data_IF_702376019368
#
_entry.id   IF_702376019368
#
_cell.length_a   1.000
_cell.length_b   1.000
_cell.length_c   1.000
_cell.angle_alpha   90.00
_cell.angle_beta   90.00
_cell.angle_gamma   90.00
#
_symmetry.space_group_name_H-M   'P 1'
#
loop_
_entity.id
_entity.type
_entity.pdbx_description
1 polymer ?
#
# COMPACT_ATOMS: atom_id res chain seq x y z
N UNK A 1 -23.28 -9.55 16.95
CA UNK A 1 -24.64 -9.27 15.99
C UNK A 1 -24.38 -9.31 14.89
N UNK A 2 -24.05 -10.93 14.50
CA UNK A 2 -24.03 -10.84 12.88
C UNK A 2 -24.76 -11.68 12.58
N UNK A 3 -26.42 -11.54 11.46
CA UNK A 3 -27.21 -12.52 11.54
C UNK A 3 -26.87 -12.88 10.26
N UNK A 4 -26.93 -14.45 10.75
CA UNK A 4 -26.79 -15.63 9.48
C UNK A 4 -27.45 -15.31 8.82
N UNK A 5 -28.86 -14.90 8.43
CA UNK A 5 -29.92 -15.10 7.05
C UNK A 5 -29.47 -13.93 6.10
N UNK A 6 -28.14 -13.67 6.64
CA UNK A 6 -28.19 -12.38 5.35
C UNK A 6 -26.44 -12.29 4.65
N UNK A 7 -26.38 -13.89 5.25
CA UNK A 7 -24.94 -13.86 4.54
C UNK A 7 -24.82 -14.50 2.70
N UNK A 8 -26.22 -14.90 2.74
CA UNK A 8 -26.40 -14.99 1.06
C UNK A 8 -25.97 -13.77 0.37
N UNK A 9 -26.55 -12.55 0.80
CA UNK A 9 -25.84 -11.17 0.19
C UNK A 9 -24.90 -10.84 0.41
N UNK A 10 -24.07 -11.13 1.71
CA UNK A 10 -22.99 -10.35 1.96
C UNK A 10 -21.79 -10.40 1.07
N UNK A 11 -21.55 -11.60 0.54
CA UNK A 11 -20.54 -12.24 -0.97
C UNK A 11 -20.50 -11.23 -1.56
N UNK A 12 -21.66 -11.14 -2.43
CA UNK A 12 -22.36 -10.04 -3.31
C UNK A 12 -21.88 -8.09 -3.14
N UNK A 13 -22.44 -7.89 -2.44
CA UNK A 13 -22.59 -6.46 -1.34
C UNK A 13 -20.92 -5.83 -1.40
N UNK A 14 -20.08 -6.86 -0.61
CA UNK A 14 -18.75 -7.16 -0.49
C UNK A 14 -18.20 -7.04 -1.75
N UNK A 15 -18.29 -7.53 -3.21
CA UNK A 15 -17.71 -7.47 -4.25
C UNK A 15 -18.12 -5.77 -4.88
N UNK A 16 -19.44 -5.26 -4.62
CA UNK A 16 -19.51 -4.36 -5.58
C UNK A 16 -19.34 -3.35 -4.36
N UNK A 17 -19.09 -2.85 -3.01
CA UNK A 17 -18.46 -2.36 -2.54
C UNK A 17 -17.08 -2.13 -2.83
N UNK A 18 -16.42 -3.28 -3.02
CA UNK A 18 -15.05 -3.42 -3.73
C UNK A 18 -14.81 -2.44 -4.82
N UNK A 19 -16.07 -3.22 -5.59
CA UNK A 19 -16.01 -2.46 -7.28
C UNK A 19 -16.38 -0.80 -7.08
N UNK A 20 -17.22 -0.47 -6.15
CA UNK A 20 -17.57 0.74 -5.83
C UNK A 20 -16.21 1.77 -5.14
N UNK A 21 -15.48 1.27 -4.44
CA UNK A 21 -14.38 1.46 -3.60
C UNK A 21 -13.20 2.28 -4.42
N UNK A 22 -13.00 1.25 -6.00
CA UNK A 22 -11.98 1.45 -6.68
C UNK A 22 -12.02 2.96 -7.20
N UNK A 23 -13.63 2.41 -8.04
CA UNK A 23 -13.98 3.59 -9.16
C UNK A 23 -14.04 4.94 -8.27
N UNK A 24 -14.27 5.68 -6.92
CA UNK A 24 -13.75 6.20 -6.07
C UNK A 24 -13.08 6.64 -5.82
N UNK A 25 -11.66 5.97 -5.93
CA UNK A 25 -10.20 5.77 -5.56
C UNK A 25 -9.75 6.50 -6.79
N UNK A 26 -9.90 5.88 -8.34
CA UNK A 26 -9.67 6.32 -9.02
C UNK A 26 -9.95 7.70 -9.77
N UNK A 27 -11.17 8.60 -9.12
CA UNK A 27 -11.86 9.43 -9.12
C UNK A 27 -11.10 10.09 -8.34
N UNK A 28 -9.97 9.99 -7.18
CA UNK A 28 -9.56 10.74 -6.69
C UNK A 28 -7.85 10.72 -7.26
N UNK A 29 -7.61 9.84 -7.49
CA UNK A 29 -6.39 9.50 -8.34
C UNK A 29 -6.48 10.46 -9.56
N UNK A 30 -7.36 10.36 -10.13
CA UNK A 30 -7.43 10.87 -11.56
C UNK A 30 -7.59 12.73 -11.60
N UNK A 31 -8.23 13.07 -10.82
CA UNK A 31 -8.25 14.49 -9.81
C UNK A 31 -6.90 15.14 -9.99
N UNK A 32 -5.59 14.08 -9.67
CA UNK A 32 -4.13 14.28 -9.36
C UNK A 32 -3.60 14.22 -10.53
N UNK A 33 -3.71 13.09 -11.18
CA UNK A 33 -3.17 12.87 -12.43
C UNK A 33 -3.26 13.40 -13.84
N UNK A 34 -4.15 14.25 -13.94
CA UNK A 34 -4.84 14.51 -14.91
C UNK A 34 -4.78 16.69 -14.15
N UNK A 35 -4.13 16.69 -13.57
CA UNK A 35 -3.65 17.81 -12.91
C UNK A 35 -2.60 19.02 -13.98
N UNK A 36 -3.14 19.35 -14.88
CA UNK A 36 -1.79 19.63 -16.00
C UNK A 36 -1.28 21.02 -15.35
N UNK A 37 -1.50 21.93 -14.22
CA UNK A 37 -1.06 22.50 -13.80
C UNK A 37 0.64 22.45 -12.81
N UNK A 38 0.87 21.27 -12.35
CA UNK A 38 1.72 20.58 -11.79
C UNK A 38 2.61 19.88 -12.45
N UNK A 39 3.61 19.39 -13.22
CA UNK A 39 4.63 18.75 -13.87
C UNK A 39 4.85 17.57 -12.85
N UNK A 40 4.74 17.14 -11.61
CA UNK A 40 4.63 15.87 -11.00
C UNK A 40 3.34 15.72 -11.45
N UNK A 41 1.89 15.79 -11.49
CA UNK A 41 1.04 15.38 -11.60
C UNK A 41 0.11 15.33 -13.06
N UNK A 42 1.19 15.43 -14.05
CA UNK A 42 0.31 15.04 -15.39
C UNK A 42 0.29 13.76 -16.30
N UNK A 43 0.11 12.49 -15.21
CA UNK A 43 0.71 11.09 -15.46
C UNK A 43 -0.90 10.62 -15.35
N UNK A 44 -1.54 9.41 -16.61
CA UNK A 44 -2.65 8.96 -15.99
C UNK A 44 -2.26 7.82 -15.19
N UNK A 45 -0.57 7.28 -15.01
CA UNK A 45 -0.34 5.85 -14.00
C UNK A 45 -0.39 6.35 -12.64
N UNK A 46 -0.98 7.88 -12.75
CA UNK A 46 -1.10 8.19 -11.36
C UNK A 46 -2.40 7.62 -10.62
N UNK A 47 -3.68 7.45 -10.98
CA UNK A 47 -4.88 6.92 -11.01
C UNK A 47 -4.62 5.36 -10.57
N UNK A 48 -4.19 4.58 -10.73
CA UNK A 48 -3.98 2.97 -10.68
C UNK A 48 -2.77 3.18 -9.28
N UNK A 49 -1.93 3.53 -9.38
CA UNK A 49 -1.00 3.90 -8.31
C UNK A 49 -2.02 4.29 -7.12
N UNK A 50 -2.33 5.47 -7.35
CA UNK A 50 -3.55 5.50 -5.84
C UNK A 50 -4.16 4.59 -5.68
N UNK A 51 -5.03 3.72 -6.65
CA UNK A 51 -5.62 2.60 -5.93
C UNK A 51 -4.83 1.95 -5.07
N UNK A 52 -3.85 1.12 -5.84
CA UNK A 52 -2.98 0.39 -4.61
C UNK A 52 -2.50 0.55 -3.69
N UNK A 53 -1.84 2.20 -3.92
CA UNK A 53 -1.69 2.89 -2.30
C UNK A 53 -2.61 2.41 -1.34
N UNK A 54 -3.96 2.71 -1.46
CA UNK A 54 -4.89 3.21 -0.67
C UNK A 54 -4.84 1.45 -0.33
N UNK A 55 -4.79 0.55 -0.96
CA UNK A 55 -5.19 -1.29 -0.54
C UNK A 55 -3.57 -1.32 0.00
N UNK A 56 -2.74 -1.05 0.04
CA UNK A 56 -1.65 -1.22 0.84
C UNK A 56 -1.61 -0.91 2.24
N UNK A 57 -1.87 0.59 2.55
CA UNK A 57 -2.44 1.39 3.03
C UNK A 57 -3.54 0.61 4.44
N UNK A 58 -4.44 0.82 3.54
CA UNK A 58 -5.59 0.32 4.38
C UNK A 58 -5.39 -1.37 4.56
N UNK A 59 -4.83 -2.23 3.91
CA UNK A 59 -4.63 -3.47 4.66
C UNK A 59 -3.49 -3.16 5.68
N UNK A 60 -2.67 -2.64 5.64
CA UNK A 60 -1.65 -2.74 6.98
C UNK A 60 -2.49 -1.71 7.99
N UNK A 61 -3.06 -1.14 7.97
CA UNK A 61 -4.05 -0.29 9.02
C UNK A 61 -4.76 -1.08 9.56
N UNK A 62 -5.79 -2.21 8.60
CA UNK A 62 -6.48 -2.89 9.37
C UNK A 62 -5.50 -3.65 10.11
N UNK A 63 -4.70 -4.04 9.34
CA UNK A 63 -4.03 -5.43 10.02
C UNK A 63 -3.87 -4.89 11.52
N UNK A 64 -3.26 -3.84 11.40
CA UNK A 64 -2.20 -3.29 12.69
C UNK A 64 -3.27 -3.27 13.79
N UNK A 65 -4.79 -2.65 13.83
CA UNK A 65 -5.90 -2.30 14.36
C UNK A 65 -6.22 -4.16 15.15
N UNK A 66 -6.51 -4.87 13.86
CA UNK A 66 -6.73 -6.24 14.07
C UNK A 66 -5.95 -7.13 15.68
N UNK A 67 -4.50 -6.72 15.36
CA UNK A 67 -3.25 -6.85 15.92
C UNK A 67 -3.77 -6.35 17.32
N UNK A 68 -4.11 -5.03 17.58
CA UNK A 68 -3.82 -4.18 18.75
C UNK A 68 -5.82 -4.62 19.45
N UNK A 69 -6.63 -4.94 18.86
CA UNK A 69 -8.09 -5.19 18.97
C UNK A 69 -7.94 -6.94 19.88
N UNK A 70 -7.36 -7.76 19.26
CA UNK A 70 -6.32 -9.33 19.52
C UNK A 70 -6.00 -8.91 20.86
N UNK A 71 -4.96 -8.13 20.75
CA UNK A 71 -4.29 -7.90 21.84
C UNK A 71 -5.20 -7.76 23.26
N UNK A 72 -5.80 -6.82 23.01
CA UNK A 72 -6.79 -6.31 24.01
C UNK A 72 -7.86 -7.37 24.93
N UNK A 73 -8.10 -7.81 23.92
CA UNK A 73 -9.22 -9.18 24.64
C UNK A 73 -8.70 -10.42 24.60
N UNK A 74 -7.34 -10.20 24.17
CA UNK A 74 -6.79 -11.92 24.87
C UNK A 74 -6.82 -12.60 23.81
N UNK A 75 -7.89 -12.33 22.57
CA UNK A 75 -8.28 -13.36 21.74
C UNK A 75 -7.27 -13.27 20.37
N UNK A 76 -6.43 -14.97 20.10
CA UNK A 76 -5.80 -14.96 19.37
C UNK A 76 -6.33 -14.66 17.55
N UNK A 77 -5.86 -14.52 17.01
CA UNK A 77 -5.93 -14.25 15.57
C UNK A 77 -5.65 -15.46 14.55
N UNK A 78 -6.75 -16.72 14.18
CA UNK A 78 -6.11 -17.41 13.00
C UNK A 78 -5.56 -17.73 12.24
N UNK A 79 -4.29 -18.13 12.43
CA UNK A 79 -3.00 -18.36 11.48
C UNK A 79 -3.59 -18.24 9.97
N UNK A 80 -4.77 -18.40 9.90
CA UNK A 80 -5.47 -18.74 8.37
C UNK A 80 -5.71 -17.20 7.84
N UNK A 81 -6.18 -16.44 8.36
CA UNK A 81 -7.16 -15.02 8.28
C UNK A 81 -5.67 -14.11 8.38
N UNK A 82 -4.23 -14.49 8.89
CA UNK A 82 -2.90 -13.05 9.10
C UNK A 82 -2.57 -13.96 7.77
N UNK A 83 -2.16 -15.23 6.99
CA UNK A 83 -1.56 -15.69 6.10
C UNK A 83 -2.62 -15.24 4.65
N UNK A 84 -4.15 -15.06 4.81
CA UNK A 84 -4.27 -14.34 3.96
C UNK A 84 -4.35 -12.72 4.04
N UNK A 85 -4.56 -12.19 4.89
CA UNK A 85 -3.94 -10.52 4.96
C UNK A 85 -2.50 -10.59 4.31
N UNK A 86 -1.34 -11.04 5.05
CA UNK A 86 -0.08 -11.24 4.39
C UNK A 86 0.13 -11.53 2.78
N UNK A 87 -0.60 -12.10 2.27
CA UNK A 87 -0.56 -12.56 1.08
C UNK A 87 -0.82 -11.34 0.42
N UNK A 88 -2.20 -10.82 0.55
CA UNK A 88 -2.65 -9.40 0.25
C UNK A 88 -1.78 -8.29 -0.02
N UNK A 89 -0.99 -8.23 1.03
CA UNK A 89 0.11 -7.24 1.45
C UNK A 89 0.84 -7.21 0.58
N UNK A 90 1.38 -8.53 0.63
CA UNK A 90 2.93 -8.60 -0.46
C UNK A 90 2.47 -8.23 -2.21
N UNK A 91 1.36 -8.84 -2.41
CA UNK A 91 0.77 -8.93 -3.63
C UNK A 91 0.37 -6.79 -3.91
N UNK A 92 -0.44 -6.45 -2.90
CA UNK A 92 -0.09 -4.67 -2.88
C UNK A 92 1.43 -4.61 -2.88
N UNK A 93 2.45 -4.49 -2.01
CA UNK A 93 3.42 -3.32 -1.91
C UNK A 93 4.30 -3.83 -3.23
N UNK A 94 3.76 -5.25 -4.13
CA UNK A 94 4.37 -5.30 -5.36
C UNK A 94 4.14 -4.73 -6.34
N UNK A 95 2.45 -4.55 -6.43
CA UNK A 95 2.32 -3.70 -7.41
C UNK A 95 2.17 -2.46 -7.18
N UNK A 96 2.25 -1.63 -6.10
CA UNK A 96 2.99 -0.54 -5.33
C UNK A 96 4.14 0.41 -5.94
N UNK A 97 5.51 -1.26 -5.98
CA UNK A 97 6.72 -1.06 -6.80
C UNK A 97 6.21 -0.91 -8.52
N UNK A 98 5.64 -1.41 -9.09
CA UNK A 98 5.45 -1.67 -10.68
C UNK A 98 5.25 -0.23 -10.59
N UNK A 99 4.12 0.06 -10.30
CA UNK A 99 3.49 1.43 -10.42
C UNK A 99 4.17 2.59 -10.33
N UNK A 100 5.31 2.46 -9.39
CA UNK A 100 5.94 3.54 -8.54
C UNK A 100 7.32 3.51 -9.73
N UNK A 101 7.87 2.67 -10.28
CA UNK A 101 9.07 2.66 -11.64
C UNK A 101 8.26 2.77 -12.44
N UNK A 102 6.84 2.76 -12.90
CA UNK A 102 5.96 3.02 -14.06
C UNK A 102 5.67 4.35 -14.17
N UNK A 103 5.37 4.99 -13.15
CA UNK A 103 5.52 6.37 -13.25
C UNK A 103 6.58 7.18 -13.12
N UNK A 104 7.50 6.77 -12.88
CA UNK A 104 9.22 7.45 -12.72
C UNK A 104 9.68 7.39 -13.94
N UNK A 105 9.32 6.15 -14.77
CA UNK A 105 9.64 5.75 -16.37
C UNK A 105 8.70 6.85 -17.25
N UNK A 106 7.60 6.80 -17.05
CA UNK A 106 6.52 7.83 -17.64
C UNK A 106 7.01 9.04 -17.93
N UNK A 107 7.17 9.60 -16.75
CA UNK A 107 7.64 11.02 -16.71
C UNK A 107 9.06 11.13 -17.19
N UNK A 108 10.15 10.30 -17.16
CA UNK A 108 11.16 10.23 -18.03
C UNK A 108 11.21 10.57 -19.16
N UNK A 109 10.37 9.90 -19.88
CA UNK A 109 9.70 10.17 -21.31
C UNK A 109 9.21 11.25 -22.03
N UNK A 110 8.34 12.07 -20.31
CA UNK A 110 8.02 13.05 -20.72
C UNK A 110 8.88 14.35 -20.55
N UNK A 111 9.67 15.02 -21.74
CA UNK A 111 10.63 16.12 -21.92
C UNK A 111 10.25 17.20 -20.53
N UNK A 112 8.84 17.39 -20.75
CA UNK A 112 8.48 18.52 -19.33
C UNK A 112 8.62 18.25 -17.85
N UNK A 113 8.86 16.91 -17.63
CA UNK A 113 8.95 16.37 -16.37
C UNK A 113 9.93 16.07 -16.02
N UNK A 114 11.09 16.21 -16.38
CA UNK A 114 12.69 15.17 -16.59
C UNK A 114 13.37 15.98 -15.59
N UNK A 115 13.05 17.39 -15.55
CA UNK A 115 14.03 18.42 -14.24
C UNK A 115 13.47 17.69 -12.91
N UNK A 116 11.84 18.05 -13.32
CA UNK A 116 11.12 17.61 -11.36
C UNK A 116 12.00 15.94 -11.27
N UNK A 117 11.63 15.31 -12.46
CA UNK A 117 12.45 13.83 -12.02
C UNK A 117 13.50 13.58 -11.47
N UNK A 118 14.44 14.38 -12.35
CA UNK A 118 15.81 14.38 -11.99
C UNK A 118 16.32 14.95 -10.51
N UNK A 119 15.43 16.11 -10.02
CA UNK A 119 15.45 16.56 -8.74
C UNK A 119 15.07 15.22 -7.74
N UNK A 120 13.75 14.95 -8.10
CA UNK A 120 13.54 13.73 -6.90
C UNK A 120 14.64 12.62 -6.88
N UNK A 121 15.11 12.08 -7.89
CA UNK A 121 15.74 11.33 -7.86
C UNK A 121 17.32 11.18 -7.98
N UNK A 122 17.40 12.59 -8.29
CA UNK A 122 19.48 12.33 -8.34
C UNK A 122 19.64 13.52 -7.28
N UNK A 123 19.23 15.02 -7.97
CA UNK A 123 19.79 15.91 -7.52
C UNK A 123 19.06 16.72 -6.35
N UNK A 124 17.57 16.16 -5.50
CA UNK A 124 16.98 17.39 -4.93
C UNK A 124 17.38 17.21 -3.53
N UNK A 125 18.79 16.53 -3.29
CA UNK A 125 19.62 16.66 -2.12
C UNK A 125 18.42 15.82 -1.07
N UNK A 126 18.15 16.68 -0.05
CA UNK A 126 16.79 15.82 1.34
C UNK A 126 15.98 15.31 0.90
N UNK A 127 15.69 15.44 -0.11
CA UNK A 127 14.33 15.50 -0.98
C UNK A 127 14.84 14.04 -1.90
N UNK A 128 15.71 13.83 -2.37
CA UNK A 128 16.23 12.82 -2.75
C UNK A 128 16.36 11.25 -1.99
N UNK A 129 17.11 11.78 -0.49
CA UNK A 129 17.40 10.87 0.68
C UNK A 129 16.20 10.43 0.70
N UNK A 130 14.75 11.74 1.20
CA UNK A 130 13.39 10.88 1.48
C UNK A 130 12.62 10.19 0.85
N UNK A 131 12.88 10.30 -0.75
CA UNK A 131 12.35 9.18 -1.36
C UNK A 131 12.99 7.64 -1.59
N UNK A 132 14.75 7.78 -1.33
CA UNK A 132 15.45 6.68 -1.53
C UNK A 132 15.31 5.95 0.06
N UNK A 133 15.87 6.93 0.76
CA UNK A 133 15.18 5.90 1.84
C UNK A 133 13.98 5.89 2.85
N UNK A 134 13.37 6.61 2.75
CA UNK A 134 11.68 6.80 3.49
C UNK A 134 10.98 6.08 2.56
N UNK A 135 10.71 6.26 1.41
CA UNK A 135 9.17 6.18 0.52
C UNK A 135 10.25 4.48 0.08
N UNK A 136 11.27 4.25 -0.73
CA UNK A 136 11.64 2.83 -1.25
C UNK A 136 12.09 2.18 -0.03
N UNK A 137 13.07 2.92 0.58
CA UNK A 137 13.70 1.88 1.72
C UNK A 137 12.41 1.09 2.74
N UNK A 138 12.33 2.36 3.33
CA UNK A 138 11.56 2.33 4.68
C UNK A 138 10.00 1.79 4.26
N UNK A 139 9.43 2.34 3.49
CA UNK A 139 8.17 2.31 3.20
C UNK A 139 7.65 0.93 2.02
N UNK A 140 8.43 0.29 1.17
CA UNK A 140 8.72 -0.37 0.05
C UNK A 140 9.26 -1.75 0.15
N UNK A 141 10.78 -1.79 0.13
CA UNK A 141 11.62 -2.88 0.28
C UNK A 141 11.68 -3.44 2.05
N UNK A 142 11.86 -2.77 3.05
CA UNK A 142 11.67 -3.09 4.13
C UNK A 142 10.54 -3.84 4.40
N UNK A 143 9.56 -3.61 3.70
CA UNK A 143 8.07 -4.17 4.54
C UNK A 143 8.22 -5.65 3.59
N UNK A 144 8.65 -5.27 2.37
CA UNK A 144 8.19 -6.40 1.33
C UNK A 144 9.18 -7.72 1.86
N UNK A 145 10.10 -7.10 2.26
CA UNK A 145 11.74 -8.18 2.68
C UNK A 145 10.99 -9.15 3.91
N UNK A 146 10.68 -8.23 4.83
CA UNK A 146 9.88 -8.32 6.21
C UNK A 146 8.86 -9.70 5.79
N UNK A 147 7.88 -9.10 4.73
CA UNK A 147 6.68 -10.00 4.36
C UNK A 147 7.09 -11.66 4.11
N UNK A 148 7.82 -11.35 3.37
CA UNK A 148 8.71 -12.69 2.66
C UNK A 148 9.40 -13.49 3.01
N UNK A 149 10.37 -12.93 4.20
CA UNK A 149 11.26 -13.94 5.18
C UNK A 149 10.02 -14.19 5.98
N UNK A 150 9.09 -13.95 6.52
CA UNK A 150 8.45 -14.33 7.83
C UNK A 150 7.27 -16.12 7.32
N UNK A 151 7.90 -16.93 6.51
CA UNK A 151 7.13 -17.75 5.99
C UNK A 151 6.95 -18.88 6.86
N UNK A 152 8.13 -19.06 7.83
CA UNK A 152 8.15 -20.52 8.93
C UNK A 152 8.22 -20.18 10.15
N UNK A 153 8.14 -19.54 11.06
CA UNK A 153 8.26 -19.96 12.54
C UNK A 153 9.58 -19.21 13.17
N UNK A 154 10.12 -17.56 12.29
CA UNK A 154 11.20 -17.06 12.96
C UNK A 154 10.66 -15.76 13.13
N UNK A 155 10.16 -15.58 14.61
CA UNK A 155 10.23 -14.51 15.38
C UNK A 155 11.51 -13.76 15.00
N UNK A 156 11.59 -12.78 13.99
CA UNK A 156 12.60 -11.99 14.07
C UNK A 156 12.39 -10.46 14.42
N UNK A 157 12.27 -10.60 15.81
CA UNK A 157 13.56 -9.46 16.28
C UNK A 157 12.56 -8.11 17.08
N UNK A 158 11.94 -7.47 16.00
CA UNK A 158 11.75 -6.35 15.98
C UNK A 158 10.20 -5.46 15.71
N UNK A 159 9.46 -6.30 16.23
CA UNK A 159 8.11 -5.67 16.33
C UNK A 159 8.20 -4.89 18.12
N UNK A 160 7.71 -3.61 18.50
CA UNK A 160 7.77 -3.23 19.81
C UNK A 160 6.96 -4.07 20.61
N UNK A 161 6.23 -4.87 20.06
CA UNK A 161 5.21 -5.93 20.81
C UNK A 161 6.32 -7.02 21.65
N UNK A 162 7.43 -7.21 21.56
CA UNK A 162 8.53 -8.38 22.02
C UNK A 162 9.19 -7.56 23.16
N UNK A 163 9.15 -6.26 23.69
CA UNK A 163 9.52 -5.20 24.42
C UNK A 163 8.63 -5.13 25.76
N UNK A 164 7.59 -6.37 25.89
CA UNK A 164 6.98 -6.57 27.19
C UNK A 164 6.68 -7.99 27.30
N UNK A 165 7.81 -8.70 27.10
CA UNK A 165 7.97 -10.82 27.52
C UNK A 165 8.78 -10.19 28.89
#
# INVERSE_FOLDING_TARGET
>A
MLDFNVNRFSSLVGKIAFGWRIILTTGTGSIFGFLVAREAYSTAVLAPLFIVMSLLYGTAVFYLLLRVISRLQSIDIPDEITKNIRRLMIIFLLANIYFLILYHITNLYISKQIAVESFILLNGGGYTTMFWLGQVGLGLVIPLLYEMTNDEGRSFGLTITRLWY
#
